data_IF_783823293654
#
_entry.id   IF_783823293654
#
_cell.length_a   1.000
_cell.length_b   1.000
_cell.length_c   1.000
_cell.angle_alpha   90.00
_cell.angle_beta   90.00
_cell.angle_gamma   90.00
#
_symmetry.space_group_name_H-M   'P 1'
#
loop_
_entity.id
_entity.type
_entity.pdbx_description
1 polymer ?
#
# COMPACT_ATOMS: atom_id res chain seq x y z
N UNK A 1 -2.07 15.15 12.70
CA UNK A 1 -2.81 14.07 11.48
C UNK A 1 -2.13 12.77 11.44
N UNK A 2 -0.38 12.57 11.66
CA UNK A 2 0.03 11.27 12.05
C UNK A 2 -0.38 9.91 12.59
N UNK A 3 -1.15 10.39 14.31
CA UNK A 3 -1.82 9.27 14.53
C UNK A 3 -3.01 8.69 13.49
N UNK A 4 -3.47 9.67 13.55
CA UNK A 4 -5.04 9.47 12.70
C UNK A 4 -4.43 8.51 11.34
N UNK A 5 -3.62 8.90 10.61
CA UNK A 5 -3.13 8.11 9.67
C UNK A 5 -2.97 6.96 9.77
N UNK A 6 -2.11 6.35 11.27
CA UNK A 6 -1.59 5.27 11.92
C UNK A 6 -2.52 4.53 12.03
N UNK A 7 -3.95 5.17 13.16
CA UNK A 7 -4.87 4.19 13.29
C UNK A 7 -6.15 4.15 12.23
N UNK A 8 -6.03 4.50 11.05
CA UNK A 8 -6.77 4.67 9.87
C UNK A 8 -6.22 3.14 9.16
N UNK A 9 -4.83 3.03 8.70
CA UNK A 9 -4.55 2.48 8.48
C UNK A 9 -4.33 0.89 9.52
N UNK A 10 -3.98 0.88 10.89
CA UNK A 10 -4.46 -0.43 11.65
C UNK A 10 -5.81 -0.82 11.02
N UNK A 11 -6.83 0.05 11.10
CA UNK A 11 -8.16 -0.39 11.12
C UNK A 11 -8.43 -1.01 9.55
N UNK A 12 -7.78 -0.38 8.34
CA UNK A 12 -8.13 -0.89 7.56
C UNK A 12 -7.66 -2.35 7.35
N UNK A 13 -6.12 -2.21 7.90
CA UNK A 13 -5.47 -3.83 8.07
C UNK A 13 -6.19 -4.82 8.54
N UNK A 14 -7.14 -4.62 9.92
CA UNK A 14 -7.46 -5.62 10.65
C UNK A 14 -9.22 -6.21 9.50
N UNK A 15 -9.68 -4.95 9.19
CA UNK A 15 -10.67 -5.08 8.29
C UNK A 15 -10.44 -5.74 7.29
N UNK A 16 -9.19 -5.82 6.55
CA UNK A 16 -8.92 -6.81 5.48
C UNK A 16 -8.70 -7.74 5.65
N UNK A 17 -8.37 -8.24 7.35
CA UNK A 17 -7.61 -9.40 6.98
C UNK A 17 -9.24 -10.31 8.02
N UNK A 18 -9.92 -9.75 8.68
CA UNK A 18 -11.42 -10.11 9.51
C UNK A 18 -11.54 -11.16 8.07
N UNK A 19 -12.42 -10.52 6.65
CA UNK A 19 -13.08 -11.44 6.47
C UNK A 19 -11.85 -11.36 4.68
N UNK A 20 -11.77 -12.43 3.40
CA UNK A 20 -11.46 -11.98 1.79
C UNK A 20 -11.84 -11.55 1.18
N UNK A 21 -13.48 -11.48 1.47
CA UNK A 21 -14.55 -9.85 1.16
C UNK A 21 -13.90 -8.54 0.87
N UNK A 22 -13.67 -8.26 2.69
CA UNK A 22 -13.22 -7.22 3.09
C UNK A 22 -12.02 -6.00 2.29
N UNK A 23 -11.21 -7.43 1.25
CA UNK A 23 -10.10 -6.04 0.43
C UNK A 23 -10.87 -5.72 -0.63
N UNK A 24 -12.05 -6.97 -1.49
CA UNK A 24 -12.62 -5.97 -2.79
C UNK A 24 -13.75 -4.57 -1.86
N UNK A 25 -14.24 -4.89 -0.57
CA UNK A 25 -14.88 -3.73 -0.38
C UNK A 25 -13.55 -2.38 0.12
N UNK A 26 -12.50 -2.58 -0.15
CA UNK A 26 -11.86 -1.29 0.18
C UNK A 26 -11.24 -0.78 -0.66
N UNK A 27 -11.10 -1.93 -2.11
CA UNK A 27 -10.64 -1.87 -3.27
C UNK A 27 -11.66 -0.51 -4.12
N UNK A 28 -12.68 -1.16 -3.70
CA UNK A 28 -13.82 -0.53 -4.31
C UNK A 28 -14.14 0.91 -3.51
N UNK A 29 -13.78 0.95 -2.70
CA UNK A 29 -13.88 2.61 -1.89
C UNK A 29 -13.04 3.32 -2.24
N UNK A 30 -11.67 2.72 -2.44
CA UNK A 30 -10.62 3.19 -2.92
C UNK A 30 -10.52 4.00 -4.36
N UNK A 31 -11.25 2.93 -5.01
CA UNK A 31 -11.43 3.00 -6.55
C UNK A 31 -12.48 4.53 -6.59
N UNK A 32 -13.65 4.04 -5.66
CA UNK A 32 -14.55 5.23 -5.78
C UNK A 32 -13.83 6.63 -5.45
N UNK A 33 -13.30 6.76 -4.73
CA UNK A 33 -12.65 8.12 -3.51
C UNK A 33 -11.71 8.63 -4.81
N UNK A 34 -10.85 7.81 -5.61
CA UNK A 34 -9.52 8.08 -6.06
C UNK A 34 -10.20 8.86 -7.48
N UNK A 35 -10.99 8.13 -8.36
CA UNK A 35 -12.06 8.49 -9.62
C UNK A 35 -12.71 9.46 -9.21
N UNK A 36 -13.62 9.71 -8.84
CA UNK A 36 -13.80 10.90 -8.24
C UNK A 36 -13.19 11.93 -8.48
N UNK A 37 -12.19 12.25 -7.88
CA UNK A 37 -11.11 13.33 -7.92
C UNK A 37 -10.04 12.84 -9.00
N UNK A 38 -10.51 12.27 -10.13
CA UNK A 38 -9.85 11.78 -11.34
C UNK A 38 -8.18 11.69 -10.89
N UNK A 39 -7.77 11.08 -10.10
CA UNK A 39 -6.51 10.66 -9.07
C UNK A 39 -6.17 9.50 -9.75
N UNK A 40 -4.93 8.46 -9.70
CA UNK A 40 -4.50 7.36 -9.86
C UNK A 40 -5.12 6.43 -8.40
N UNK A 41 -5.27 5.09 -8.49
CA UNK A 41 -5.63 4.56 -7.78
C UNK A 41 -4.40 4.47 -6.55
N UNK A 42 -5.18 4.46 -5.35
CA UNK A 42 -3.90 4.63 -3.84
C UNK A 42 -3.28 5.63 -4.08
N UNK A 43 -3.70 6.55 -4.48
CA UNK A 43 -2.88 8.17 -4.88
C UNK A 43 -2.38 8.48 -3.21
N UNK A 44 -3.29 8.33 -2.34
CA UNK A 44 -3.35 9.09 -0.76
C UNK A 44 -1.83 8.42 -0.28
N UNK A 45 -2.22 6.84 -0.49
CA UNK A 45 -1.09 5.78 0.05
C UNK A 45 0.14 6.17 -0.05
N UNK A 46 0.43 6.47 -1.58
CA UNK A 46 1.22 6.66 -2.65
C UNK A 46 1.97 8.11 -2.16
N UNK A 47 1.03 9.14 -2.32
CA UNK A 47 1.91 10.56 -1.48
C UNK A 47 2.76 10.42 -0.44
N UNK A 48 1.99 9.52 0.48
CA UNK A 48 2.65 9.44 1.88
C UNK A 48 3.64 8.62 1.52
N UNK A 49 3.93 7.95 0.87
CA UNK A 49 5.13 6.84 0.79
C UNK A 49 6.06 7.94 -0.02
N UNK A 50 6.05 8.43 -1.12
CA UNK A 50 7.00 9.53 -1.76
C UNK A 50 7.15 11.36 -0.93
N UNK A 51 6.61 11.36 0.59
CA UNK A 51 7.34 11.98 1.53
C UNK A 51 8.45 11.31 2.53
N UNK A 52 9.14 10.48 1.52
CA UNK A 52 10.25 9.41 2.24
C UNK A 52 10.83 9.84 3.49
N UNK A 53 12.02 10.60 3.94
CA UNK A 53 12.28 10.92 5.06
C UNK A 53 11.14 11.28 6.13
N UNK A 54 9.80 11.69 5.50
CA UNK A 54 8.87 12.65 6.50
C UNK A 54 7.68 11.83 6.83
N UNK A 55 7.33 10.18 6.10
CA UNK A 55 6.72 9.38 6.08
C UNK A 55 6.48 8.63 7.60
N UNK A 56 7.58 8.21 7.86
CA UNK A 56 7.94 7.31 9.18
C UNK A 56 7.78 6.36 9.22
N UNK A 57 8.40 5.33 9.91
CA UNK A 57 8.91 3.80 8.96
C UNK A 57 7.70 3.31 9.37
N UNK A 58 6.92 3.45 10.99
CA UNK A 58 5.82 2.75 11.08
C UNK A 58 4.55 2.90 9.73
N UNK A 59 4.44 4.00 9.58
CA UNK A 59 3.52 4.38 8.81
C UNK A 59 3.61 3.11 7.28
N UNK A 60 5.05 3.65 6.71
CA UNK A 60 5.56 2.89 5.74
C UNK A 60 5.33 1.21 5.59
N UNK A 61 5.50 1.01 6.89
CA UNK A 61 5.27 -0.53 7.30
C UNK A 61 3.83 -0.86 6.88
N UNK A 62 2.85 -0.09 7.79
CA UNK A 62 1.78 -0.38 7.42
C UNK A 62 0.85 -0.17 6.15
N UNK A 63 1.11 1.06 5.28
CA UNK A 63 1.26 1.00 3.96
C UNK A 63 1.12 -0.35 3.06
N UNK A 64 2.74 -0.73 3.15
CA UNK A 64 3.14 -1.92 2.45
C UNK A 64 2.54 -3.25 2.73
N UNK A 65 1.74 -3.38 4.29
CA UNK A 65 1.06 -4.46 4.53
C UNK A 65 0.14 -4.15 4.02
N UNK A 66 -0.28 -2.99 4.02
CA UNK A 66 -2.19 -3.05 3.15
C UNK A 66 -2.26 -3.26 1.77
N UNK A 67 -1.38 -3.11 1.25
CA UNK A 67 -1.04 -3.09 -0.02
C UNK A 67 -0.95 -4.90 -0.27
N UNK A 68 0.21 -5.41 0.97
CA UNK A 68 0.07 -6.90 0.67
C UNK A 68 -1.10 -7.45 0.90
N UNK A 69 -1.91 -7.12 2.12
CA UNK A 69 -3.35 -7.78 2.63
C UNK A 69 -4.38 -7.56 1.14
N UNK A 70 -4.19 -6.81 0.52
CA UNK A 70 -5.11 -6.29 -0.50
C UNK A 70 -4.94 -7.72 -1.71
N UNK A 71 -3.58 -7.25 -2.09
CA UNK A 71 -3.44 -8.06 -3.53
C UNK A 71 -3.64 -9.63 -2.99
N UNK A 72 -3.14 -9.73 -2.39
CA UNK A 72 -3.63 -11.30 -1.61
C UNK A 72 -5.14 -12.07 -1.61
N UNK A 73 -5.92 -10.81 -1.61
CA UNK A 73 -7.60 -11.27 -1.72
C UNK A 73 -7.94 -11.32 -3.28
N UNK A 74 -7.17 -10.72 -3.97
CA UNK A 74 -7.65 -10.36 -5.62
C UNK A 74 -7.02 -11.57 -5.90
N UNK A 75 -8.01 -12.16 -6.64
CA UNK A 75 -7.90 -13.33 -7.30
C UNK A 75 -7.90 -12.87 -9.20
N UNK A 76 -8.58 -11.85 -9.23
CA UNK A 76 -8.68 -11.08 -11.09
C UNK A 76 -7.31 -10.75 -11.33
N UNK A 77 -7.02 -11.23 -12.06
CA UNK A 77 -5.99 -11.03 -13.11
C UNK A 77 -5.99 -9.40 -13.72
N UNK A 78 -7.08 -9.05 -14.12
CA UNK A 78 -7.16 -7.69 -14.75
C UNK A 78 -7.25 -6.74 -13.66
N UNK A 79 -8.08 -7.13 -12.34
CA UNK A 79 -7.61 -6.28 -11.33
C UNK A 79 -6.38 -5.88 -10.89
N UNK A 80 -6.03 -7.15 -10.63
CA UNK A 80 -4.57 -7.18 -9.98
C UNK A 80 -3.18 -6.09 -10.74
N UNK A 81 -3.59 -6.42 -12.24
CA UNK A 81 -2.56 -5.52 -13.04
C UNK A 81 -3.31 -4.00 -12.72
N UNK A 82 -4.29 -3.55 -12.88
CA UNK A 82 -4.92 -1.62 -12.70
C UNK A 82 -4.31 -1.88 -11.14
N UNK A 83 -4.05 -2.98 -10.49
CA UNK A 83 -3.45 -1.88 -9.09
C UNK A 83 -2.07 -1.90 -9.35
N UNK A 84 -1.34 -2.83 -9.43
CA UNK A 84 0.30 -3.01 -9.77
C UNK A 84 0.79 -1.76 -10.28
N UNK A 85 -0.02 -1.41 -11.94
CA UNK A 85 0.46 -0.92 -12.92
C UNK A 85 0.00 0.83 -12.14
N UNK A 86 -0.71 1.24 -11.78
CA UNK A 86 -1.21 2.36 -11.01
C UNK A 86 0.05 2.12 -9.61
N UNK A 87 0.34 1.61 -9.37
CA UNK A 87 1.64 2.12 -8.30
C UNK A 87 2.96 2.31 -8.59
N UNK A 88 3.01 1.88 -9.93
CA UNK A 88 4.55 1.62 -10.58
C UNK A 88 4.43 2.84 -11.14
N UNK A 89 3.27 3.52 -11.98
CA UNK A 89 3.23 5.24 -12.01
C UNK A 89 3.43 5.98 -11.59
N UNK A 90 2.93 5.87 -10.20
CA UNK A 90 3.14 6.78 -9.09
C UNK A 90 4.61 6.58 -8.37
N UNK A 91 5.29 6.00 -8.87
CA UNK A 91 6.94 5.53 -8.69
C UNK A 91 7.23 4.91 -7.40
N UNK A 92 6.17 3.47 -7.21
CA UNK A 92 5.96 2.69 -6.38
C UNK A 92 7.84 2.05 -5.76
N UNK A 93 8.07 1.66 -7.42
CA UNK A 93 9.63 1.56 -7.64
C UNK A 93 10.76 2.00 -6.87
N UNK A 94 10.54 3.39 -7.05
CA UNK A 94 11.55 3.92 -6.68
C UNK A 94 11.73 4.32 -4.82
N UNK A 95 10.11 4.26 -4.39
CA UNK A 95 10.17 4.22 -2.88
C UNK A 95 10.59 2.56 -2.37
N UNK A 96 10.10 1.87 -3.19
CA UNK A 96 10.77 0.15 -2.37
C UNK A 96 12.54 0.44 -2.37
N UNK A 97 12.75 1.32 -3.35
CA UNK A 97 14.25 1.27 -3.32
C UNK A 97 15.08 2.41 -2.08
N UNK A 98 14.57 3.38 -2.15
CA UNK A 98 14.70 4.39 -0.84
C UNK A 98 14.85 3.78 0.71
N UNK A 99 13.33 3.25 0.34
CA UNK A 99 13.75 2.68 2.09
C UNK A 99 14.55 1.17 2.07
N UNK A 100 14.03 0.29 1.55
CA UNK A 100 15.42 -0.53 1.51
C UNK A 100 17.16 0.08 1.66
N UNK A 101 17.52 0.95 1.00
CA UNK A 101 18.48 1.24 1.42
C UNK A 101 19.15 1.96 2.44
N UNK A 102 18.07 2.30 3.36
CA UNK A 102 17.93 3.45 4.55
C UNK A 102 18.67 2.43 5.53
N UNK A 103 19.44 3.09 6.56
CA UNK A 103 19.91 2.73 7.73
C UNK A 103 19.94 3.42 8.85
N UNK A 104 19.83 2.79 10.17
CA UNK A 104 19.19 1.33 10.10
C UNK A 104 17.77 1.12 9.30
N UNK A 105 17.80 0.02 9.34
CA UNK A 105 16.46 -0.63 8.45
C UNK A 105 15.81 -1.44 9.79
N UNK A 106 14.70 -1.80 9.96
CA UNK A 106 13.70 -3.15 10.56
C UNK A 106 13.36 -3.71 9.98
N UNK A 107 13.67 -5.11 10.41
CA UNK A 107 13.62 -6.12 9.50
C UNK A 107 12.10 -6.81 8.76
N UNK A 108 10.79 -6.21 9.54
CA UNK A 108 9.54 -6.35 9.16
C UNK A 108 9.57 -5.74 8.12
N UNK A 109 10.23 -4.47 7.66
CA UNK A 109 9.69 -3.52 6.58
C UNK A 109 11.05 -4.23 5.82
N UNK A 110 11.49 -4.83 5.44
CA UNK A 110 12.65 -5.57 4.63
C UNK A 110 11.23 -7.01 4.40
N UNK A 111 11.26 -7.57 5.15
CA UNK A 111 9.90 -8.78 4.90
C UNK A 111 8.64 -7.99 3.73
N UNK A 112 8.01 -7.04 4.50
CA UNK A 112 6.77 -6.37 3.56
C UNK A 112 7.25 -6.09 2.17
N UNK A 113 8.33 -5.64 1.85
CA UNK A 113 8.75 -5.35 1.02
C UNK A 113 9.03 -6.47 -0.22
N UNK A 114 10.09 -6.83 0.53
CA UNK A 114 10.46 -8.42 -0.23
C UNK A 114 8.60 -9.65 -0.66
N UNK A 115 7.67 -9.32 0.35
CA UNK A 115 6.69 -9.73 -0.72
C UNK A 115 5.78 -9.18 -1.36
N UNK A 116 5.65 -8.00 -0.94
CA UNK A 116 5.46 -7.25 -2.15
C UNK A 116 6.02 -7.13 -3.67
N UNK A 117 7.47 -7.28 -3.37
CA UNK A 117 8.26 -7.32 -5.24
C UNK A 117 7.89 -8.77 -5.29
N UNK A 118 7.68 -9.95 -4.45
CA UNK A 118 7.61 -11.34 -5.33
C UNK A 118 6.04 -11.62 -5.90
N UNK A 119 5.23 -10.48 -5.40
CA UNK A 119 3.44 -10.53 -5.63
C UNK A 119 3.27 -9.77 -7.07
N UNK A 120 4.23 -8.67 -7.16
CA UNK A 120 4.26 -7.87 -8.10
C UNK A 120 4.84 -7.98 -9.40
N UNK A 121 5.37 -8.85 -9.37
CA UNK A 121 6.16 -9.85 -10.60
C UNK A 121 5.35 -10.70 -10.91
#
# INVERSE_FOLDING_TARGET
FRLVVKTSLKLLIVFAEYAESNASLILSAVTQVDQSDKRPLWSNAMKILNEMDNSGTEVVLLIITLFNTVLSAISDQDTFYDITDSLEQQGMQRCTQFYLNRKPIEADLVEQFQIFDVRSK
#
